data_IF_540724667483
#
_entry.id   IF_540724667483
#
_cell.length_a   1.000
_cell.length_b   1.000
_cell.length_c   1.000
_cell.angle_alpha   90.00
_cell.angle_beta   90.00
_cell.angle_gamma   90.00
#
_symmetry.space_group_name_H-M   'P 1'
#
loop_
_entity.id
_entity.type
_entity.pdbx_description
1 polymer ?
#
# COMPACT_ATOMS: atom_id res chain seq x y z
N UNK A 1 1.07 -19.19 -16.14
CA UNK A 1 1.01 -18.18 -15.23
C UNK A 1 0.02 -18.21 -14.54
N UNK A 2 -1.22 -17.82 -14.62
CA UNK A 2 -2.38 -18.05 -13.81
C UNK A 2 -2.94 -19.37 -13.25
N UNK A 3 -2.23 -20.14 -12.86
CA UNK A 3 -2.78 -21.63 -12.43
C UNK A 3 -1.36 -21.01 -11.54
N UNK A 4 -0.32 -20.83 -11.31
CA UNK A 4 0.63 -20.66 -10.58
C UNK A 4 0.49 -19.53 -9.52
N UNK A 5 -0.30 -18.39 -10.39
CA UNK A 5 -0.33 -17.51 -9.20
C UNK A 5 -1.69 -17.66 -8.69
N UNK A 6 -3.05 -18.75 -9.04
CA UNK A 6 -4.05 -19.20 -8.04
C UNK A 6 -3.49 -20.12 -7.03
N UNK A 7 -2.70 -20.73 -7.11
CA UNK A 7 -1.89 -21.05 -6.24
C UNK A 7 -0.89 -21.04 -5.28
N UNK A 8 -0.19 -19.85 -5.56
CA UNK A 8 0.26 -19.12 -4.18
C UNK A 8 -1.23 -17.90 -3.99
N UNK A 9 -2.34 -17.70 -4.52
CA UNK A 9 -3.54 -17.17 -3.49
C UNK A 9 -3.58 -18.38 -2.55
N UNK A 10 -3.93 -19.28 -3.04
CA UNK A 10 -4.69 -20.87 -2.30
C UNK A 10 -3.04 -20.87 -0.75
N UNK A 11 -2.19 -20.71 -1.05
CA UNK A 11 -1.59 -20.93 0.36
C UNK A 11 -1.58 -19.73 1.29
N UNK A 12 -1.17 -18.71 0.18
CA UNK A 12 -1.62 -17.63 1.32
C UNK A 12 -2.49 -17.05 2.22
N UNK A 13 -4.01 -17.37 1.46
CA UNK A 13 -4.95 -17.42 2.21
C UNK A 13 -5.09 -18.65 3.56
N UNK A 14 -4.38 -19.62 3.17
CA UNK A 14 -4.50 -20.76 4.35
C UNK A 14 -3.93 -20.17 5.34
N UNK A 15 -2.91 -19.45 5.53
CA UNK A 15 -1.65 -19.44 6.36
C UNK A 15 -2.45 -17.70 6.94
N UNK A 16 -3.52 -17.00 6.54
CA UNK A 16 -4.10 -16.15 7.06
C UNK A 16 -5.37 -16.33 8.48
N UNK A 17 -5.34 -17.91 7.80
CA UNK A 17 -6.36 -18.44 9.32
C UNK A 17 -5.70 -18.40 10.48
N UNK A 18 -4.49 -18.44 10.54
CA UNK A 18 -4.17 -19.08 11.83
C UNK A 18 -3.51 -18.00 13.46
N UNK A 19 -3.51 -16.84 13.05
CA UNK A 19 -2.72 -15.53 13.74
C UNK A 19 -3.11 -14.16 13.60
N UNK A 20 -3.71 -13.92 14.69
CA UNK A 20 -4.47 -12.09 15.07
C UNK A 20 -3.77 -11.13 14.29
N UNK A 21 -2.32 -11.24 13.78
CA UNK A 21 -2.07 -9.79 12.85
C UNK A 21 -2.35 -10.31 11.56
N UNK A 22 -3.33 -11.19 11.01
CA UNK A 22 -3.37 -11.78 9.47
C UNK A 22 -4.18 -10.65 8.91
N UNK A 23 -4.88 -9.51 8.94
CA UNK A 23 -5.97 -9.11 8.20
C UNK A 23 -4.64 -7.98 7.39
N UNK A 24 -3.95 -7.12 7.58
CA UNK A 24 -3.02 -6.39 7.28
C UNK A 24 -1.78 -6.60 6.06
N UNK A 25 -1.39 -7.96 6.58
CA UNK A 25 -0.66 -9.33 5.93
C UNK A 25 -1.82 -9.55 4.43
N UNK A 26 -3.04 -9.90 4.52
CA UNK A 26 -3.80 -10.23 3.57
C UNK A 26 -3.94 -8.75 2.30
N UNK A 27 -4.21 -7.93 3.22
CA UNK A 27 -4.23 -6.52 2.54
C UNK A 27 -2.75 -6.17 1.64
N UNK A 28 -1.45 -6.11 2.21
CA UNK A 28 -0.52 -6.13 1.30
C UNK A 28 -0.60 -7.08 -0.01
N UNK A 29 -0.65 -8.00 0.43
CA UNK A 29 -0.50 -9.56 -0.75
C UNK A 29 -2.04 -8.93 -1.80
N UNK A 30 -2.90 -8.70 -1.18
CA UNK A 30 -4.44 -7.95 -2.16
C UNK A 30 -3.84 -7.12 -3.44
N UNK A 31 -3.30 -6.04 -2.55
CA UNK A 31 -3.07 -4.44 -3.01
C UNK A 31 -1.45 -5.37 -4.68
N UNK A 32 -0.88 -5.86 -3.65
CA UNK A 32 0.58 -6.61 -4.84
C UNK A 32 -0.30 -7.56 -6.12
N UNK A 33 -1.20 -8.62 -5.32
CA UNK A 33 -2.01 -8.88 -6.65
C UNK A 33 -2.92 -8.61 -7.81
N UNK A 34 -3.62 -7.07 -6.91
CA UNK A 34 -4.11 -6.23 -7.23
C UNK A 34 -3.81 -5.73 -8.95
N UNK A 35 -2.20 -4.66 -8.40
CA UNK A 35 -1.55 -4.41 -9.06
C UNK A 35 -0.53 -5.20 -10.13
N UNK A 36 -0.50 -6.49 -9.85
CA UNK A 36 -0.05 -7.59 -10.78
C UNK A 36 -0.82 -7.74 -11.98
N UNK A 37 -2.03 -7.92 -11.23
CA UNK A 37 -3.06 -8.22 -12.25
C UNK A 37 -3.19 -7.36 -13.65
N UNK A 38 -3.42 -6.27 -13.08
CA UNK A 38 -3.56 -5.10 -13.72
C UNK A 38 -1.94 -4.83 -14.95
N UNK A 39 -0.68 -5.14 -14.94
CA UNK A 39 0.25 -4.99 -15.56
C UNK A 39 0.05 -6.24 -16.50
N UNK A 40 -0.66 -7.10 -16.30
CA UNK A 40 -0.60 -8.51 -17.04
C UNK A 40 -1.44 -8.47 -17.66
N UNK A 41 -2.26 -7.62 -17.41
CA UNK A 41 -3.96 -8.14 -18.48
C UNK A 41 -3.73 -6.62 -19.64
N UNK A 42 -2.71 -6.51 -20.35
CA UNK A 42 -2.40 -5.68 -21.39
C UNK A 42 -2.84 -6.58 -22.97
N UNK A 43 -3.33 -7.29 -22.90
CA UNK A 43 -3.95 -8.30 -23.89
C UNK A 43 -5.75 -7.37 -24.16
N UNK A 44 -5.78 -7.17 -25.20
CA UNK A 44 -7.11 -5.64 -25.41
C UNK A 44 -8.61 -6.92 -25.19
N UNK A 45 -8.65 -6.41 -24.32
CA UNK A 45 -10.34 -7.18 -24.15
C UNK A 45 -11.11 -7.62 -23.24
N UNK A 46 -10.14 -7.71 -21.81
CA UNK A 46 -11.42 -7.53 -20.34
C UNK A 46 -10.29 -7.31 -19.36
N UNK A 47 -9.93 -5.54 -19.13
CA UNK A 47 -9.40 -5.29 -17.73
C UNK A 47 -10.67 -5.24 -16.95
N UNK A 48 -10.27 -6.72 -16.49
CA UNK A 48 -11.04 -6.65 -14.81
C UNK A 48 -9.60 -5.90 -13.46
N UNK A 49 -10.08 -4.74 -14.10
CA UNK A 49 -9.64 -3.58 -13.29
C UNK A 49 -10.24 -4.03 -12.07
N UNK A 50 -9.34 -3.79 -10.79
CA UNK A 50 -10.19 -4.32 -9.47
C UNK A 50 -10.62 -3.04 -8.77
N UNK A 51 -12.13 -3.29 -8.52
CA UNK A 51 -13.03 -2.30 -8.26
C UNK A 51 -12.80 -1.25 -7.44
N UNK A 52 -11.89 -0.46 -7.26
CA UNK A 52 -11.78 0.82 -6.66
C UNK A 52 -13.15 1.41 -5.96
N UNK A 53 -13.48 1.49 -5.02
CA UNK A 53 -15.28 2.23 -4.55
C UNK A 53 -15.61 3.29 -5.27
N UNK A 54 -16.76 4.23 -5.27
CA UNK A 54 -17.00 5.09 -5.88
C UNK A 54 -16.38 6.19 -5.16
N UNK A 55 -16.35 6.42 -3.74
CA UNK A 55 -15.59 6.90 -3.03
C UNK A 55 -14.27 7.05 -2.68
N UNK A 56 -13.43 6.09 -3.80
CA UNK A 56 -12.23 6.36 -3.72
C UNK A 56 -11.82 6.99 -5.30
N UNK A 57 -12.47 6.32 -6.17
CA UNK A 57 -12.54 7.40 -7.05
C UNK A 57 -12.84 8.41 -7.26
N UNK A 58 -13.64 9.08 -6.80
CA UNK A 58 -13.87 10.70 -6.08
C UNK A 58 -12.74 11.07 -6.25
N UNK A 59 -11.75 10.82 -5.11
CA UNK A 59 -10.37 11.46 -4.97
C UNK A 59 -9.34 11.38 -6.20
N UNK A 60 -9.71 10.83 -7.01
CA UNK A 60 -8.78 10.65 -8.24
C UNK A 60 -8.10 11.87 -8.59
N UNK A 61 -8.67 13.11 -8.78
CA UNK A 61 -8.26 14.57 -9.15
C UNK A 61 -7.45 15.10 -7.36
N UNK A 62 -7.85 14.78 -6.92
CA UNK A 62 -6.71 15.26 -5.78
C UNK A 62 -5.72 14.25 -5.50
N UNK A 63 -6.01 12.57 -5.83
CA UNK A 63 -4.65 11.79 -5.30
C UNK A 63 -3.43 12.10 -7.13
N UNK A 64 -4.48 12.66 -8.04
CA UNK A 64 -3.32 13.12 -9.16
C UNK A 64 -2.33 14.17 -8.51
N UNK A 65 -2.67 15.21 -8.30
CA UNK A 65 -2.31 16.37 -7.80
C UNK A 65 -1.35 15.92 -6.58
N UNK A 66 -1.42 15.57 -5.34
CA UNK A 66 -0.19 15.07 -4.82
C UNK A 66 0.40 14.13 -5.05
N UNK A 67 -0.12 13.10 -5.82
CA UNK A 67 1.40 12.25 -6.78
C UNK A 67 2.10 13.07 -7.43
N UNK A 68 1.95 14.08 -8.07
CA UNK A 68 2.91 15.22 -8.79
C UNK A 68 3.74 15.67 -7.98
N UNK A 69 2.91 16.38 -7.03
CA UNK A 69 3.63 16.84 -5.99
C UNK A 69 4.76 16.22 -4.99
N UNK A 70 4.59 15.53 -4.56
CA UNK A 70 5.15 14.52 -4.29
C UNK A 70 6.76 13.61 -4.95
N UNK A 71 6.26 13.67 -6.25
CA UNK A 71 7.10 12.72 -7.13
C UNK A 71 6.32 11.58 -7.31
N UNK A 72 5.61 10.90 -7.24
CA UNK A 72 5.43 9.58 -8.00
C UNK A 72 3.95 9.62 -8.97
N UNK A 73 3.93 10.23 -9.64
CA UNK A 73 2.52 10.65 -10.46
C UNK A 73 2.26 9.09 -11.48
N UNK A 74 3.39 8.57 -11.11
CA UNK A 74 3.09 6.92 -11.96
C UNK A 74 2.63 6.03 -11.02
N UNK A 75 2.19 6.06 -10.21
CA UNK A 75 1.53 5.44 -8.92
C UNK A 75 0.49 5.94 -8.75
N UNK A 76 -0.05 6.09 -9.35
CA UNK A 76 -1.71 6.82 -9.14
C UNK A 76 -2.68 5.52 -8.81
N UNK A 77 -2.56 4.30 -9.53
CA UNK A 77 -3.53 3.53 -9.28
C UNK A 77 -3.43 2.70 -7.88
N UNK A 78 -1.85 2.76 -7.25
CA UNK A 78 -1.05 2.14 -6.19
C UNK A 78 -1.73 2.97 -5.17
N UNK A 79 -1.84 4.30 -5.03
CA UNK A 79 -2.15 5.39 -3.75
C UNK A 79 -3.48 5.02 -4.01
N UNK A 80 -4.30 4.75 -5.07
CA UNK A 80 -5.88 4.49 -4.55
C UNK A 80 -6.30 3.10 -4.40
N UNK A 81 -5.22 2.27 -4.33
CA UNK A 81 -5.09 0.57 -4.21
C UNK A 81 -5.01 1.09 -2.56
N UNK A 82 -3.80 1.60 -2.63
CA UNK A 82 -3.50 1.74 -0.85
C UNK A 82 -4.87 2.42 0.10
N UNK A 83 -5.74 3.39 -0.68
CA UNK A 83 -6.57 4.21 -0.08
C UNK A 83 -7.36 3.31 0.34
N UNK A 84 -8.04 2.46 -0.93
CA UNK A 84 -9.33 1.15 -0.61
C UNK A 84 -9.12 0.42 0.41
N UNK A 85 -7.48 -0.02 0.53
CA UNK A 85 -7.63 -0.49 1.38
C UNK A 85 -7.84 -0.17 3.56
N UNK A 86 -6.96 1.01 3.23
CA UNK A 86 -7.02 1.58 4.42
C UNK A 86 -8.33 2.20 4.93
N UNK A 87 -9.53 2.66 4.01
CA UNK A 87 -10.35 3.21 4.44
C UNK A 87 -12.01 3.09 3.06
N UNK A 88 -11.25 2.32 2.42
CA UNK A 88 -12.11 2.16 1.21
C UNK A 88 -12.34 3.74 0.38
N UNK A 89 -12.20 4.71 0.97
CA UNK A 89 -11.89 6.34 0.82
C UNK A 89 -12.81 7.28 1.76
N UNK A 90 -13.03 6.43 2.97
CA UNK A 90 -14.47 6.45 3.54
C UNK A 90 -13.76 7.33 4.75
N UNK A 91 -14.68 8.25 5.66
CA UNK A 91 -14.37 8.92 6.27
C UNK A 91 -12.96 10.09 6.31
N UNK A 92 -12.67 10.78 7.42
CA UNK A 92 -12.00 12.05 7.28
C UNK A 92 -10.41 11.64 7.05
N UNK A 93 -9.82 10.45 7.72
CA UNK A 93 -8.95 10.04 6.97
C UNK A 93 -8.61 8.78 6.64
N UNK A 94 -8.97 9.11 5.53
CA UNK A 94 -8.82 8.16 4.19
C UNK A 94 -7.59 7.54 3.87
N UNK A 95 -6.48 7.92 3.98
CA UNK A 95 -4.87 7.52 3.96
C UNK A 95 -4.55 6.74 5.56
N UNK A 96 -5.45 6.71 6.42
CA UNK A 96 -5.06 6.26 7.75
C UNK A 96 -3.78 6.63 7.74
N UNK A 97 -3.21 7.97 7.55
CA UNK A 97 -2.03 8.66 8.21
C UNK A 97 -2.27 9.50 9.20
N UNK A 98 -3.12 9.41 10.06
CA UNK A 98 -3.04 10.24 11.47
C UNK A 98 -1.56 10.31 12.28
N UNK A 99 -0.98 8.78 12.24
CA UNK A 99 0.13 8.67 13.10
C UNK A 99 1.35 8.38 12.24
N UNK A 100 1.30 9.03 11.14
CA UNK A 100 2.57 8.91 10.29
C UNK A 100 3.53 10.02 10.65
N UNK A 101 4.73 10.05 10.23
CA UNK A 101 5.77 11.30 10.48
C UNK A 101 5.02 12.48 10.02
N UNK A 102 4.63 12.62 8.62
CA UNK A 102 4.83 13.81 7.78
C UNK A 102 3.02 14.42 8.51
N UNK A 103 2.28 13.94 9.18
CA UNK A 103 1.24 14.69 10.15
C UNK A 103 1.43 15.39 11.22
N UNK A 104 1.53 16.63 10.41
CA UNK A 104 1.63 17.84 11.71
C UNK A 104 1.18 18.97 12.14
N UNK A 105 -0.13 18.54 11.52
CA UNK A 105 -1.74 19.23 12.18
C UNK A 105 -2.07 18.83 12.99
N UNK A 106 -2.19 17.29 13.37
CA UNK A 106 -3.10 16.69 14.23
C UNK A 106 -2.34 15.68 14.99
N UNK A 107 -2.85 15.58 16.21
CA UNK A 107 -2.53 14.86 17.20
C UNK A 107 -1.75 13.40 16.45
N UNK A 108 -0.96 12.90 17.09
CA UNK A 108 -0.37 11.15 16.81
C UNK A 108 -1.41 10.50 17.48
N UNK A 109 -2.42 10.12 17.13
CA UNK A 109 -3.48 9.26 17.63
C UNK A 109 -4.37 8.56 16.65
N UNK A 110 -4.75 7.55 16.61
CA UNK A 110 -5.77 7.01 15.45
C UNK A 110 -7.00 7.50 14.81
N UNK A 111 -7.06 8.25 14.23
CA UNK A 111 -8.20 8.72 13.43
C UNK A 111 -8.35 10.43 14.24
N UNK A 112 -7.00 10.40 13.78
CA UNK A 112 -7.20 12.28 14.61
C UNK A 112 -7.50 12.91 13.46
N UNK A 113 -6.92 12.68 12.05
CA UNK A 113 -7.11 13.95 10.81
C UNK A 113 -8.28 13.92 11.02
N UNK A 114 -9.02 15.09 10.99
CA UNK A 114 -10.28 15.75 10.22
C UNK A 114 -10.67 16.14 9.35
N UNK A 115 -9.55 16.48 7.87
CA UNK A 115 -9.61 16.71 6.97
C UNK A 115 -9.25 15.47 5.45
N UNK A 116 -9.81 15.27 4.82
CA UNK A 116 -9.48 14.11 3.58
C UNK A 116 -8.63 14.56 2.68
N UNK A 117 -8.49 16.04 2.16
CA UNK A 117 -7.72 16.14 1.51
C UNK A 117 -6.33 16.32 1.84
N UNK A 118 -5.60 16.87 3.31
CA UNK A 118 -4.74 16.44 4.44
C UNK A 118 -4.55 15.34 4.39
N UNK A 119 -5.45 14.39 4.91
CA UNK A 119 -4.75 12.94 4.91
C UNK A 119 -4.35 12.55 3.52
N UNK A 120 -4.90 12.97 2.38
CA UNK A 120 -4.19 12.03 1.43
C UNK A 120 -2.84 13.02 0.97
N UNK A 121 -2.74 13.92 1.24
CA UNK A 121 -1.46 14.63 1.08
C UNK A 121 -0.55 14.27 2.16
N UNK A 122 -0.74 13.96 2.79
CA UNK A 122 0.37 13.07 4.12
C UNK A 122 0.54 12.18 3.70
N UNK A 123 -0.39 11.40 3.56
CA UNK A 123 -0.31 9.94 3.58
C UNK A 123 0.35 9.28 1.76
N UNK A 124 0.13 10.17 0.69
CA UNK A 124 0.80 10.09 -0.34
C UNK A 124 2.26 10.51 -0.03
N UNK A 125 2.61 11.14 0.29
CA UNK A 125 3.74 11.41 1.20
C UNK A 125 4.79 10.50 1.91
N UNK A 126 3.97 10.03 2.54
CA UNK A 126 4.64 8.58 3.29
C UNK A 126 4.84 7.76 2.05
N UNK A 127 3.85 7.50 1.65
CA UNK A 127 4.24 6.59 0.42
C UNK A 127 5.28 6.68 -0.28
N UNK A 128 5.48 8.08 -0.96
CA UNK A 128 6.50 8.54 -1.63
C UNK A 128 8.00 8.35 -0.72
N UNK A 129 8.06 8.57 0.40
CA UNK A 129 9.07 7.93 1.31
C UNK A 129 9.33 6.94 1.69
N UNK A 130 8.37 5.65 1.66
CA UNK A 130 8.59 4.74 1.55
C UNK A 130 8.76 3.97 0.40
N UNK A 131 8.60 4.67 -1.07
CA UNK A 131 9.21 3.68 -2.24
C UNK A 131 10.70 4.40 -2.48
N UNK A 132 10.80 5.61 -2.19
CA UNK A 132 12.15 6.08 -2.09
C UNK A 132 13.07 5.23 -1.19
N UNK A 133 12.79 5.18 0.20
CA UNK A 133 13.70 4.34 1.00
C UNK A 133 13.98 2.92 0.30
N UNK A 134 12.83 2.30 0.18
CA UNK A 134 12.73 0.66 -0.65
C UNK A 134 13.53 0.88 -2.20
N UNK A 135 13.93 1.84 -2.65
CA UNK A 135 14.61 2.10 -3.52
C UNK A 135 13.86 1.46 -5.12
N UNK A 136 12.43 1.82 -4.80
CA UNK A 136 11.70 1.55 -5.76
C UNK A 136 11.78 2.35 -6.95
N UNK A 137 12.17 1.67 -8.48
CA UNK A 137 12.93 2.36 -9.56
C UNK A 137 11.57 2.96 -10.18
N UNK A 138 10.68 1.77 -10.26
CA UNK A 138 9.32 1.94 -11.27
C UNK A 138 8.10 0.99 -10.54
N UNK A 139 6.99 1.34 -11.16
CA UNK A 139 5.76 0.99 -10.76
C UNK A 139 5.37 -0.73 -10.61
N UNK A 140 6.47 -0.85 -12.30
CA UNK A 140 6.85 -2.71 -11.94
C UNK A 140 7.56 -3.53 -11.02
N UNK A 141 8.58 -2.54 -10.57
CA UNK A 141 9.29 -3.03 -9.12
C UNK A 141 8.49 -3.52 -8.00
N UNK A 142 7.82 -5.14 -8.35
CA UNK A 142 7.04 -5.48 -7.30
C UNK A 142 7.63 -5.64 -5.73
N UNK A 143 9.17 -5.77 -6.24
CA UNK A 143 9.43 -6.61 -4.71
C UNK A 143 10.24 -5.33 -4.23
N UNK A 144 10.53 -4.14 -4.38
CA UNK A 144 10.42 -2.87 -3.89
C UNK A 144 9.12 -2.35 -3.16
N UNK A 145 7.81 -2.37 -4.24
CA UNK A 145 6.81 -1.83 -3.87
C UNK A 145 6.17 -2.64 -2.44
N UNK A 146 6.55 -3.95 -2.66
CA UNK A 146 5.69 -5.02 -1.81
C UNK A 146 6.57 -4.25 -0.08
N UNK A 147 7.82 -4.30 -0.42
CA UNK A 147 9.00 -3.73 0.84
C UNK A 147 8.45 -2.15 1.53
N UNK A 148 7.77 -1.17 0.18
CA UNK A 148 7.37 0.39 0.37
C UNK A 148 5.60 -0.41 1.32
N UNK A 149 5.52 -0.76 0.82
CA UNK A 149 4.01 -1.42 1.59
C UNK A 149 3.71 -1.72 2.63
N UNK A 150 4.38 -2.62 3.05
CA UNK A 150 4.68 -3.17 4.62
C UNK A 150 5.67 -1.97 5.74
N UNK A 151 6.20 -1.24 4.79
CA UNK A 151 6.78 -0.07 5.57
C UNK A 151 5.78 1.30 5.81
N UNK A 152 4.81 1.41 4.76
CA UNK A 152 3.72 2.06 4.98
C UNK A 152 2.97 1.70 6.52
N UNK A 153 2.85 0.12 6.39
CA UNK A 153 2.55 -0.29 7.69
C UNK A 153 3.00 0.14 8.61
N UNK A 154 4.46 -0.67 9.03
CA UNK A 154 4.85 -0.74 10.16
C UNK A 154 5.79 0.63 10.19
N UNK A 155 5.78 1.45 9.88
CA UNK A 155 6.91 2.72 9.57
C UNK A 155 8.29 2.01 8.97
N UNK A 156 8.82 3.43 8.74
CA UNK A 156 9.96 2.89 7.11
C UNK A 156 10.80 2.36 7.98
N UNK A 157 11.21 2.38 9.46
CA UNK A 157 11.70 1.61 10.10
C UNK A 157 12.00 0.15 9.47
N UNK A 158 10.75 -0.72 9.06
CA UNK A 158 11.02 -1.83 9.18
C UNK A 158 11.75 -1.78 7.28
N UNK A 159 11.75 -0.94 6.40
CA UNK A 159 11.58 -1.25 5.16
C UNK A 159 13.71 -1.13 5.30
N UNK A 160 14.42 -0.20 6.05
CA UNK A 160 15.64 0.02 6.37
C UNK A 160 15.82 -1.25 7.32
N UNK A 161 15.37 -2.01 8.08
CA UNK A 161 15.44 -3.17 8.92
C UNK A 161 15.61 -4.57 7.78
N UNK A 162 14.81 -4.74 6.90
CA UNK A 162 14.24 -5.80 5.89
C UNK A 162 16.22 -5.80 4.96
N UNK A 163 15.67 -5.22 4.62
CA UNK A 163 17.11 -5.07 3.67
C UNK A 163 18.45 -4.78 4.36
N UNK A 164 18.63 -4.33 5.74
CA UNK A 164 19.82 -4.73 6.22
C UNK A 164 19.94 -5.94 6.37
N UNK A 165 19.03 -6.71 6.92
CA UNK A 165 19.24 -8.13 7.55
C UNK A 165 19.08 -8.96 6.10
N UNK A 166 17.78 -8.96 5.62
CA UNK A 166 17.48 -10.28 4.79
C UNK A 166 17.81 -9.55 3.01
N UNK A 167 17.90 -8.64 2.47
CA UNK A 167 18.19 -7.49 1.46
C UNK A 167 16.55 -7.47 0.39
N UNK A 168 16.02 -8.53 1.10
CA UNK A 168 13.97 -8.22 0.65
C UNK A 168 13.13 -8.24 1.75
N UNK A 169 11.89 -7.72 0.80
CA UNK A 169 10.39 -8.43 1.98
C UNK A 169 9.99 -10.03 1.68
N UNK A 170 9.95 -10.42 2.71
CA UNK A 170 8.91 -11.82 3.11
C UNK A 170 8.23 -11.78 3.96
N UNK A 171 7.50 -12.35 4.31
CA UNK A 171 6.47 -12.76 5.22
C UNK A 171 6.55 -12.89 6.50
N UNK A 172 7.70 -13.99 6.53
CA UNK A 172 8.61 -14.39 7.65
C UNK A 172 9.04 -13.08 8.52
N UNK A 173 9.72 -11.90 7.69
CA UNK A 173 10.53 -10.87 8.30
C UNK A 173 9.42 -9.89 8.35
N UNK A 174 8.22 -9.96 7.61
CA UNK A 174 7.16 -8.68 8.21
C UNK A 174 6.98 -9.47 9.89
N UNK A 175 6.81 -10.58 10.00
CA UNK A 175 6.05 -11.48 11.65
C UNK A 175 7.25 -10.96 12.21
N UNK A 176 8.65 -11.50 11.73
CA UNK A 176 9.68 -10.95 12.83
C UNK A 176 9.38 -9.60 13.53
N UNK A 177 9.33 -8.79 12.48
CA UNK A 177 8.98 -7.53 12.72
C UNK A 177 7.90 -6.90 13.74
N UNK A 178 6.73 -7.74 13.53
CA UNK A 178 5.78 -6.96 14.45
C UNK A 178 5.99 -8.05 15.57
N UNK A 179 6.72 -8.77 16.10
CA UNK A 179 7.03 -9.48 17.35
C UNK A 179 7.49 -8.35 18.15
N UNK A 180 8.41 -7.23 17.56
CA UNK A 180 9.51 -6.51 18.05
C UNK A 180 8.81 -5.22 19.06
#
# INVERSE_FOLDING_TARGET
AAKAIAQAMQELISVAAAGGGTVLILVIVLIVMCFAGMMLASDENDTEILPVSDEVKAYEPIIQKYAKEHGIPDYVLLIEAVMMQESGGRGTDPMQCSECNFNTLYPHTPGSITDPEYSIDVGIQNLADCLQIAQCESPLDMDAIKLALQGYNYGQGYITWAMNKYGEYTKANAIEFSLK
#
